data_IF_192143282730
#
_entry.id   IF_192143282730
#
_cell.length_a   1.000
_cell.length_b   1.000
_cell.length_c   1.000
_cell.angle_alpha   90.00
_cell.angle_beta   90.00
_cell.angle_gamma   90.00
#
_symmetry.space_group_name_H-M   'P 1'
#
loop_
_entity.id
_entity.type
_entity.pdbx_description
1 polymer ?
#
# COMPACT_ATOMS: atom_id res chain seq x y z
N UNK A 1 -8.66 -12.26 2.63
CA UNK A 1 -7.80 -11.15 2.34
C UNK A 1 -6.51 -10.83 3.21
N UNK A 2 -5.48 -10.77 2.76
CA UNK A 2 -4.19 -10.96 2.88
C UNK A 2 -3.65 -9.52 2.79
N UNK A 3 -3.39 -8.67 1.67
CA UNK A 3 -2.97 -7.42 1.94
C UNK A 3 -4.33 -6.04 1.58
N UNK A 4 -4.53 -5.42 2.48
CA UNK A 4 -5.46 -4.32 1.77
C UNK A 4 -4.85 -2.79 1.85
N UNK A 5 -4.81 -2.39 0.67
CA UNK A 5 -4.53 -1.15 -0.31
C UNK A 5 -5.71 0.10 0.09
N UNK A 6 -5.49 1.17 0.77
CA UNK A 6 -6.54 2.10 1.29
C UNK A 6 -6.60 3.32 0.35
N UNK A 7 -7.89 3.60 -0.17
CA UNK A 7 -8.14 4.74 -1.03
C UNK A 7 -9.51 4.20 -2.26
N UNK A 8 -10.03 5.62 -2.72
CA UNK A 8 -11.19 5.32 -3.97
C UNK A 8 -11.23 6.25 -4.66
N UNK A 9 -10.10 6.05 -5.86
CA UNK A 9 -9.00 4.36 -5.61
C UNK A 9 -7.77 4.62 -4.61
N UNK A 10 -6.57 3.73 -4.79
CA UNK A 10 -5.59 4.20 -3.92
C UNK A 10 -4.70 4.78 -4.75
N UNK A 11 -3.58 5.85 -4.79
CA UNK A 11 -2.55 6.08 -5.05
C UNK A 11 -1.64 5.47 -6.18
N UNK A 12 -1.64 5.31 -7.16
CA UNK A 12 -0.59 4.72 -7.83
C UNK A 12 0.76 3.87 -7.04
N UNK A 13 1.17 5.60 -6.27
CA UNK A 13 2.63 5.56 -5.87
C UNK A 13 2.57 4.44 -4.41
N UNK A 14 1.05 4.83 -3.74
CA UNK A 14 0.63 3.40 -2.86
C UNK A 14 0.32 1.77 -3.08
N UNK A 15 0.07 1.92 -4.60
CA UNK A 15 0.07 0.81 -4.88
C UNK A 15 1.15 -0.08 -4.97
N UNK A 16 2.64 0.85 -5.88
CA UNK A 16 3.64 0.63 -5.84
C UNK A 16 4.51 0.55 -4.85
N UNK A 17 4.26 0.71 -3.83
CA UNK A 17 4.89 0.79 -2.53
C UNK A 17 4.31 -0.37 -1.76
N UNK A 18 3.39 -0.61 -1.89
CA UNK A 18 2.99 -2.09 -1.19
C UNK A 18 3.76 -3.40 -1.98
N UNK A 19 3.66 -3.19 -3.27
CA UNK A 19 3.83 -4.15 -4.43
C UNK A 19 5.34 -4.25 -3.74
N UNK A 20 6.55 -3.30 -4.11
CA UNK A 20 7.76 -3.42 -3.87
C UNK A 20 8.03 -3.78 -2.53
N UNK A 21 7.40 -3.98 -1.57
CA UNK A 21 7.36 -4.91 -0.15
C UNK A 21 7.27 -6.16 0.07
N UNK A 22 6.15 -6.11 -0.39
CA UNK A 22 6.17 -7.73 -0.93
C UNK A 22 7.15 -8.55 -1.96
N UNK A 23 7.59 -8.10 -3.14
CA UNK A 23 8.72 -8.15 -3.97
C UNK A 23 10.44 -8.73 -3.35
N UNK A 24 10.19 -8.22 -1.97
CA UNK A 24 11.13 -7.92 -1.21
C UNK A 24 11.15 -9.02 0.00
N UNK A 25 9.94 -9.84 -0.12
CA UNK A 25 9.65 -10.35 0.94
C UNK A 25 9.22 -9.44 2.32
N UNK A 26 8.83 -8.97 2.63
CA UNK A 26 8.48 -7.74 3.55
C UNK A 26 6.92 -7.97 3.59
N UNK A 27 6.59 -7.55 4.69
CA UNK A 27 5.28 -7.47 5.37
C UNK A 27 4.89 -5.58 5.03
N UNK A 28 4.07 -5.16 3.86
CA UNK A 28 3.56 -4.21 4.02
C UNK A 28 3.02 -3.38 4.87
N UNK A 29 3.97 -1.96 5.85
CA UNK A 29 3.08 -1.38 6.34
C UNK A 29 3.01 0.08 5.68
N UNK A 30 2.00 0.36 5.00
CA UNK A 30 1.73 1.69 4.42
C UNK A 30 1.74 3.04 5.30
N UNK A 31 2.77 3.35 5.25
CA UNK A 31 3.27 4.68 6.03
C UNK A 31 1.92 5.80 6.15
N UNK A 32 2.14 6.59 7.23
CA UNK A 32 0.57 7.61 7.50
C UNK A 32 0.51 8.70 6.47
N UNK A 33 1.33 9.35 6.32
CA UNK A 33 1.49 10.49 4.65
C UNK A 33 1.18 9.93 3.62
N UNK A 34 0.98 8.51 3.28
CA UNK A 34 0.69 8.27 1.89
C UNK A 34 -0.53 7.48 1.92
N UNK A 35 -1.47 7.14 3.15
CA UNK A 35 -2.60 6.67 3.30
C UNK A 35 -3.77 7.06 3.58
N UNK A 36 -4.79 6.88 2.92
CA UNK A 36 -5.70 7.48 2.91
C UNK A 36 -7.03 6.62 2.55
N UNK A 37 -8.03 7.14 2.53
CA UNK A 37 -9.53 6.10 2.91
C UNK A 37 -10.59 7.05 1.97
N UNK A 38 -10.68 8.16 1.34
CA UNK A 38 -11.53 8.87 0.71
C UNK A 38 -11.74 8.09 -0.80
#
# INVERSE_FOLDING_TARGET
>A
MDVYVPGCPPDADTIMYVFSEILEGRIPSVPTDIMRYD
#
